data_IF_867071801617
#
_entry.id   IF_867071801617
#
_cell.length_a   1.000
_cell.length_b   1.000
_cell.length_c   1.000
_cell.angle_alpha   90.00
_cell.angle_beta   90.00
_cell.angle_gamma   90.00
#
_symmetry.space_group_name_H-M   'P 1'
#
loop_
_entity.id
_entity.type
_entity.pdbx_description
1 polymer ?
#
# COMPACT_ATOMS: atom_id res chain seq x y z
N UNK A 1 -20.86 -0.88 14.56
CA UNK A 1 -19.96 -0.97 13.53
C UNK A 1 -19.09 -1.90 14.93
N UNK A 2 -18.56 -2.57 15.11
CA UNK A 2 -17.61 -3.88 15.62
C UNK A 2 -16.18 -3.78 15.08
N UNK A 3 -15.32 -2.86 15.69
CA UNK A 3 -14.33 -3.30 16.28
C UNK A 3 -12.82 -4.16 14.75
N UNK A 4 -12.69 -3.46 14.12
CA UNK A 4 -11.98 -4.24 13.34
C UNK A 4 -10.59 -3.22 12.64
N UNK A 5 -9.60 -2.52 13.25
CA UNK A 5 -8.85 -1.59 12.33
C UNK A 5 -7.04 -2.18 13.36
N UNK A 6 -6.59 -2.78 12.31
CA UNK A 6 -5.08 -2.90 12.22
C UNK A 6 -4.30 -2.17 12.00
N UNK A 7 -3.17 -1.67 12.30
CA UNK A 7 -1.88 -0.99 12.40
C UNK A 7 -0.95 -1.97 12.10
N UNK A 8 0.31 -1.41 11.57
CA UNK A 8 1.14 -2.20 11.22
C UNK A 8 2.18 -1.13 10.99
N UNK A 9 3.60 -1.39 11.48
CA UNK A 9 4.60 -0.89 11.47
C UNK A 9 5.92 -1.74 10.57
N UNK A 10 5.97 -1.24 9.35
CA UNK A 10 7.08 -1.39 8.81
C UNK A 10 8.04 -1.22 8.87
N UNK A 11 8.94 -1.12 9.70
CA UNK A 11 10.47 -1.16 9.93
C UNK A 11 10.89 -1.29 8.90
N UNK A 12 12.07 -0.30 8.07
CA UNK A 12 12.50 -0.22 6.62
C UNK A 12 13.15 0.71 6.69
N UNK A 13 14.31 0.51 7.61
CA UNK A 13 15.78 1.20 7.56
C UNK A 13 17.52 0.63 7.88
N UNK A 14 17.59 0.78 6.35
CA UNK A 14 19.19 0.71 6.70
C UNK A 14 19.81 1.48 5.42
N UNK A 15 20.12 2.67 5.46
CA UNK A 15 21.37 3.70 5.02
C UNK A 15 21.01 4.64 4.25
N UNK A 16 21.38 6.07 4.46
CA UNK A 16 21.72 7.33 4.02
C UNK A 16 20.97 7.25 2.66
N UNK A 17 20.69 9.04 2.26
CA UNK A 17 20.04 9.54 1.46
C UNK A 17 21.00 10.54 0.93
N UNK A 18 21.88 11.13 0.09
CA UNK A 18 22.15 12.50 -0.66
C UNK A 18 21.05 13.28 -1.19
N UNK A 19 21.17 14.77 -1.12
CA UNK A 19 20.08 15.55 -0.99
C UNK A 19 19.49 16.13 -2.65
N UNK A 20 18.56 16.58 -2.65
CA UNK A 20 17.62 17.12 -3.43
C UNK A 20 18.07 17.08 -4.98
N UNK A 21 17.12 17.00 -6.09
CA UNK A 21 17.25 17.82 -7.45
C UNK A 21 15.18 17.94 -7.47
N UNK A 22 15.13 19.45 -7.57
CA UNK A 22 13.58 19.26 -7.88
C UNK A 22 13.33 19.43 -9.75
N UNK A 23 12.54 19.04 -10.34
CA UNK A 23 12.59 19.35 -12.29
C UNK A 23 11.19 18.45 -12.41
N UNK A 24 9.92 19.73 -12.70
CA UNK A 24 8.82 19.66 -13.39
C UNK A 24 7.89 18.59 -14.42
N UNK A 25 7.04 18.28 -13.79
CA UNK A 25 6.01 17.28 -15.07
C UNK A 25 5.96 18.24 -15.86
N UNK A 26 6.13 17.20 -17.41
CA UNK A 26 5.85 17.56 -18.60
C UNK A 26 4.94 16.60 -18.72
N UNK A 27 3.50 16.38 -19.44
CA UNK A 27 2.92 15.24 -19.58
C UNK A 27 3.08 15.45 -21.34
N UNK A 28 3.51 14.30 -21.58
CA UNK A 28 4.06 14.09 -23.09
C UNK A 28 2.94 12.80 -23.68
N UNK A 29 1.98 12.81 -24.04
CA UNK A 29 0.84 12.19 -24.98
C UNK A 29 1.61 11.84 -26.60
N UNK A 30 1.79 10.05 -26.77
CA UNK A 30 1.69 10.44 -28.33
C UNK A 30 1.64 8.18 -28.52
N UNK A 31 0.18 7.86 -29.08
CA UNK A 31 -0.03 7.86 -30.28
C UNK A 31 0.40 6.36 -30.60
N UNK A 32 -0.34 5.61 -30.98
CA UNK A 32 -0.30 4.25 -31.93
C UNK A 32 0.28 4.19 -32.44
N UNK A 33 1.16 2.98 -32.95
CA UNK A 33 1.84 2.67 -34.42
C UNK A 33 1.45 1.29 -34.70
N UNK A 34 0.49 1.25 -35.66
CA UNK A 34 -0.04 -0.61 -36.20
C UNK A 34 1.21 -0.97 -37.11
N UNK A 35 1.39 -2.05 -37.35
CA UNK A 35 2.59 -2.76 -38.14
C UNK A 35 2.09 -4.30 -38.56
N UNK A 36 1.89 -4.55 -39.13
CA UNK A 36 0.70 -6.14 -39.74
C UNK A 36 1.90 -7.13 -41.09
N UNK A 37 1.66 -8.48 -40.35
CA UNK A 37 2.12 -9.66 -41.16
C UNK A 37 2.96 -10.13 -41.40
N UNK A 38 3.01 -11.54 -40.94
CA UNK A 38 3.28 -12.55 -41.70
C UNK A 38 4.65 -13.09 -41.87
N UNK A 39 4.87 -14.71 -41.78
CA UNK A 39 5.66 -15.83 -42.08
C UNK A 39 5.78 -17.27 -41.17
N UNK A 40 5.20 -17.83 -42.06
CA UNK A 40 4.92 -19.15 -41.49
C UNK A 40 6.23 -20.10 -41.81
N UNK A 41 6.80 -21.25 -40.98
CA UNK A 41 6.93 -22.52 -41.38
C UNK A 41 7.56 -23.14 -40.42
N UNK A 42 6.79 -24.80 -40.77
CA UNK A 42 6.47 -25.93 -39.53
C UNK A 42 7.91 -26.27 -39.25
N UNK A 43 7.66 -26.86 -38.16
CA UNK A 43 9.22 -28.10 -37.74
C UNK A 43 8.78 -28.31 -36.23
N UNK A 44 8.31 -29.73 -36.37
CA UNK A 44 8.38 -30.44 -35.15
C UNK A 44 9.35 -31.24 -34.40
N UNK A 45 9.80 -30.89 -33.73
CA UNK A 45 10.63 -32.00 -32.55
C UNK A 45 10.08 -31.57 -31.28
N UNK A 46 9.39 -32.40 -30.14
CA UNK A 46 9.51 -33.18 -29.17
C UNK A 46 10.04 -33.51 -28.21
N UNK A 47 10.15 -32.48 -27.40
CA UNK A 47 11.80 -33.09 -26.56
C UNK A 47 10.35 -32.87 -25.34
N UNK A 48 9.98 -34.25 -24.63
CA UNK A 48 9.46 -33.89 -23.05
C UNK A 48 10.49 -33.85 -21.88
N UNK A 49 11.01 -32.29 -21.83
CA UNK A 49 11.63 -32.18 -20.81
C UNK A 49 10.71 -32.31 -19.26
N UNK A 50 11.08 -33.14 -18.81
CA UNK A 50 10.71 -33.53 -16.96
C UNK A 50 10.34 -32.33 -16.60
N UNK A 51 9.79 -31.51 -16.55
CA UNK A 51 9.39 -30.52 -14.93
C UNK A 51 9.61 -30.79 -13.77
N UNK A 52 10.61 -30.45 -13.11
CA UNK A 52 11.03 -30.58 -11.92
C UNK A 52 9.87 -30.20 -10.80
N UNK A 53 9.65 -31.36 -10.06
CA UNK A 53 8.45 -31.32 -9.09
C UNK A 53 8.60 -30.05 -7.93
N UNK A 54 9.45 -28.77 -8.50
CA UNK A 54 9.75 -27.93 -7.37
C UNK A 54 9.44 -26.39 -7.87
N UNK A 55 8.59 -26.24 -8.67
CA UNK A 55 7.92 -24.77 -9.37
C UNK A 55 7.38 -24.21 -8.40
N UNK A 56 7.39 -23.39 -7.31
CA UNK A 56 6.58 -22.56 -6.69
C UNK A 56 5.55 -21.91 -8.05
N UNK A 57 4.20 -22.49 -7.33
CA UNK A 57 2.96 -21.99 -8.12
C UNK A 57 2.58 -20.61 -8.30
N UNK A 58 3.21 -20.18 -9.86
CA UNK A 58 3.04 -18.70 -10.28
C UNK A 58 1.31 -18.25 -10.02
N UNK A 59 1.27 -17.47 -9.20
CA UNK A 59 -0.12 -16.85 -8.98
C UNK A 59 -0.98 -15.65 -9.98
N UNK A 60 -1.84 -16.19 -10.93
CA UNK A 60 -2.54 -15.63 -11.89
C UNK A 60 -3.54 -15.46 -11.75
N UNK A 61 -4.62 -15.32 -10.92
CA UNK A 61 -5.69 -14.88 -10.46
C UNK A 61 -5.82 -13.94 -9.76
N UNK A 62 -6.77 -12.92 -9.73
CA UNK A 62 -7.35 -12.04 -8.45
C UNK A 62 -8.50 -12.72 -7.84
N UNK A 63 -8.29 -12.19 -6.55
CA UNK A 63 -9.38 -12.60 -5.51
C UNK A 63 -10.79 -12.87 -6.36
N UNK A 64 -11.18 -13.96 -6.07
CA UNK A 64 -12.88 -13.89 -6.21
C UNK A 64 -13.94 -13.69 -5.08
N UNK A 65 -15.11 -13.19 -5.08
CA UNK A 65 -16.17 -12.89 -4.35
C UNK A 65 -15.95 -14.15 -3.31
N UNK A 66 -16.27 -14.87 -3.39
CA UNK A 66 -16.50 -16.29 -2.83
C UNK A 66 -15.32 -16.67 -2.03
N UNK A 67 -14.23 -16.46 -2.33
CA UNK A 67 -13.05 -16.54 -1.57
C UNK A 67 -12.78 -15.63 -0.39
N UNK A 68 -12.90 -13.90 -1.16
CA UNK A 68 -13.16 -12.97 -0.21
C UNK A 68 -14.30 -13.37 0.65
N UNK A 69 -15.10 -13.46 0.16
CA UNK A 69 -16.53 -13.49 1.78
C UNK A 69 -16.18 -14.76 2.64
N UNK A 70 -15.32 -16.07 2.21
CA UNK A 70 -14.53 -17.29 3.28
C UNK A 70 -13.50 -16.56 4.06
N UNK A 71 -13.19 -15.52 3.76
CA UNK A 71 -12.22 -14.66 4.63
C UNK A 71 -12.35 -14.14 5.79
N UNK A 72 -12.43 -14.38 7.00
CA UNK A 72 -12.38 -13.51 8.06
C UNK A 72 -11.52 -12.20 7.98
N UNK A 73 -11.61 -11.42 9.11
CA UNK A 73 -11.01 -10.18 9.01
C UNK A 73 -9.15 -10.74 10.20
N UNK A 74 -9.54 -11.75 10.48
CA UNK A 74 -8.40 -12.06 11.24
C UNK A 74 -7.05 -12.28 10.26
N UNK A 75 -7.98 -13.56 9.50
CA UNK A 75 -7.52 -14.26 8.21
C UNK A 75 -6.41 -12.99 7.66
N UNK A 76 -7.49 -12.22 7.02
CA UNK A 76 -6.85 -11.15 6.19
C UNK A 76 -5.77 -10.13 7.22
N UNK A 77 -5.47 -10.56 8.53
CA UNK A 77 -4.61 -9.77 9.27
C UNK A 77 -3.19 -10.69 8.96
N UNK A 78 -3.88 -11.64 8.99
CA UNK A 78 -2.28 -12.81 8.64
C UNK A 78 -1.81 -13.24 7.79
N UNK A 79 -2.65 -12.64 6.78
CA UNK A 79 -2.30 -13.08 5.50
C UNK A 79 -1.40 -11.78 5.24
N UNK A 80 -1.74 -10.77 5.41
CA UNK A 80 -1.07 -9.56 5.40
C UNK A 80 0.29 -9.35 6.61
N UNK A 81 0.39 -10.02 6.96
CA UNK A 81 1.75 -10.46 8.24
C UNK A 81 2.92 -11.34 7.48
N UNK A 82 2.02 -12.26 7.07
CA UNK A 82 2.83 -13.76 6.67
C UNK A 82 3.30 -13.61 4.90
N UNK A 83 2.75 -12.05 4.05
CA UNK A 83 2.87 -11.75 2.96
C UNK A 83 4.21 -10.67 3.34
N UNK A 84 3.95 -9.65 4.29
CA UNK A 84 5.30 -9.03 5.04
C UNK A 84 6.73 -9.64 4.82
N UNK A 85 6.41 -10.72 5.85
CA UNK A 85 7.15 -11.94 6.28
C UNK A 85 8.12 -12.41 5.15
N UNK A 86 7.06 -12.55 3.79
CA UNK A 86 7.75 -12.88 2.40
C UNK A 86 8.70 -11.92 2.40
N UNK A 87 8.06 -10.51 1.60
CA UNK A 87 8.58 -9.45 1.61
C UNK A 87 10.26 -9.39 1.77
N UNK A 88 10.28 -9.41 3.41
CA UNK A 88 11.07 -9.32 4.24
C UNK A 88 12.49 -10.35 4.19
N UNK A 89 11.99 -11.63 3.72
CA UNK A 89 12.82 -12.80 3.30
C UNK A 89 13.03 -12.68 1.75
N UNK A 90 12.92 -11.99 0.46
CA UNK A 90 12.59 -11.78 -0.33
C UNK A 90 12.02 -13.05 -1.11
N UNK A 91 11.02 -13.25 -0.53
CA UNK A 91 10.38 -15.09 -0.78
C UNK A 91 8.92 -14.49 -1.06
N UNK A 92 8.93 -13.42 -1.56
CA UNK A 92 7.76 -13.51 -2.18
C UNK A 92 7.09 -14.31 -3.18
N UNK A 93 5.24 -14.57 -3.18
CA UNK A 93 5.31 -15.56 -4.34
C UNK A 93 5.21 -14.86 -5.76
N UNK A 94 5.43 -16.10 -6.59
CA UNK A 94 6.27 -15.30 -8.66
C UNK A 94 4.46 -15.11 -9.00
N UNK A 95 3.99 -14.10 -9.24
CA UNK A 95 3.14 -13.53 -10.05
C UNK A 95 2.82 -12.99 -11.12
N UNK A 96 1.93 -13.53 -12.23
CA UNK A 96 1.52 -12.98 -13.54
C UNK A 96 0.33 -11.78 -13.27
N UNK A 97 0.81 -10.26 -13.00
CA UNK A 97 0.26 -9.36 -13.18
C UNK A 97 -0.98 -9.19 -14.04
N UNK A 98 -0.30 -9.34 -15.68
CA UNK A 98 -0.96 -9.53 -16.50
C UNK A 98 -2.61 -9.96 -16.44
N UNK A 99 -2.39 -11.38 -16.07
CA UNK A 99 -3.25 -12.57 -15.60
C UNK A 99 -4.37 -11.83 -14.65
N UNK A 100 -3.73 -11.49 -13.53
CA UNK A 100 -4.96 -11.20 -12.49
C UNK A 100 -5.48 -10.07 -12.50
N UNK A 101 -4.72 -8.80 -13.59
CA UNK A 101 -5.40 -7.68 -14.52
C UNK A 101 -6.71 -8.34 -15.35
N UNK A 102 -6.55 -9.46 -16.23
CA UNK A 102 -7.64 -9.93 -17.04
C UNK A 102 -8.60 -10.26 -16.14
N UNK A 103 -8.50 -11.35 -15.12
CA UNK A 103 -9.56 -11.99 -14.39
C UNK A 103 -10.46 -11.26 -13.27
N UNK A 104 -9.74 -9.94 -13.20
CA UNK A 104 -10.52 -9.16 -12.66
C UNK A 104 -11.00 -7.85 -13.25
N UNK A 105 -10.96 -8.17 -14.68
CA UNK A 105 -11.84 -6.82 -15.51
C UNK A 105 -13.41 -7.05 -15.58
N UNK A 106 -13.68 -7.85 -14.99
CA UNK A 106 -15.05 -8.21 -14.87
C UNK A 106 -15.88 -7.56 -13.71
N UNK A 107 -15.06 -7.38 -12.77
CA UNK A 107 -15.28 -7.19 -11.13
C UNK A 107 -14.17 -7.10 -10.48
N UNK A 108 -14.30 -6.70 -9.60
CA UNK A 108 -13.17 -6.75 -8.20
C UNK A 108 -13.76 -6.80 -6.76
N UNK A 109 -12.93 -7.47 -6.02
CA UNK A 109 -13.86 -8.21 -4.93
C UNK A 109 -12.53 -8.07 -3.70
N UNK A 110 -12.49 -6.72 -3.77
CA UNK A 110 -11.11 -6.35 -2.44
C UNK A 110 -11.57 -6.98 -1.30
N UNK A 111 -10.76 -7.50 -0.63
CA UNK A 111 -10.68 -8.23 0.96
C UNK A 111 -10.67 -7.24 2.02
N UNK A 112 -10.12 -5.88 1.83
CA UNK A 112 -9.38 -4.90 2.66
C UNK A 112 -8.96 -3.50 1.96
N UNK A 113 -9.44 -2.78 2.70
CA UNK A 113 -8.74 -1.22 2.32
C UNK A 113 -7.86 -0.61 3.42
N UNK A 114 -6.52 -0.04 2.39
CA UNK A 114 -5.72 0.35 3.16
C UNK A 114 -5.51 1.61 2.49
N UNK A 115 -5.27 2.49 3.83
CA UNK A 115 -4.83 3.89 3.78
C UNK A 115 -3.43 3.47 4.55
N UNK A 116 -2.61 4.60 3.54
CA UNK A 116 -1.40 4.62 3.35
C UNK A 116 -0.19 5.68 3.34
N UNK A 117 0.85 5.94 3.44
CA UNK A 117 1.71 7.18 3.16
C UNK A 117 1.81 7.27 1.61
N UNK A 118 2.32 8.40 0.56
CA UNK A 118 2.28 8.63 -0.43
C UNK A 118 4.17 8.47 -0.41
N UNK A 119 4.65 7.82 0.04
CA UNK A 119 6.05 7.55 0.80
C UNK A 119 6.22 6.17 -0.58
N UNK A 120 6.82 6.41 -1.46
CA UNK A 120 7.69 5.77 -2.86
C UNK A 120 8.54 4.31 -2.65
N UNK A 121 8.69 4.26 -1.62
CA UNK A 121 9.22 2.96 -0.71
C UNK A 121 8.86 2.23 0.21
N UNK A 122 7.29 2.71 0.45
CA UNK A 122 6.53 1.69 1.03
C UNK A 122 5.31 1.71 0.02
N UNK A 123 5.06 1.28 -1.01
CA UNK A 123 4.26 0.55 -1.76
C UNK A 123 3.70 -0.61 -0.77
N UNK A 124 2.42 -0.42 0.06
CA UNK A 124 1.48 -1.45 0.46
C UNK A 124 1.22 -2.68 -0.02
N UNK A 125 1.06 -2.70 -1.31
CA UNK A 125 0.75 -4.15 -1.88
C UNK A 125 1.79 -4.90 -2.53
N UNK A 126 2.88 -4.61 -2.48
CA UNK A 126 4.01 -5.14 -2.66
C UNK A 126 5.06 -5.54 -1.27
N UNK A 127 4.82 -4.50 -0.55
CA UNK A 127 5.26 -4.65 0.94
C UNK A 127 4.22 -5.91 1.96
N UNK A 128 3.23 -6.42 1.77
CA UNK A 128 2.04 -7.17 1.88
C UNK A 128 2.09 -8.13 1.15
N UNK A 129 2.86 -8.43 0.13
CA UNK A 129 2.61 -9.41 -1.35
C UNK A 129 1.34 -9.89 -1.24
N UNK A 130 0.84 -8.38 -1.85
CA UNK A 130 -0.59 -8.66 -2.01
C UNK A 130 -0.78 -8.34 -3.69
N UNK A 131 -1.80 -9.10 -4.58
CA UNK A 131 -1.74 -8.89 -6.16
C UNK A 131 -2.87 -8.16 -6.76
N UNK A 132 -2.73 -7.65 -7.55
CA UNK A 132 -4.23 -6.86 -8.26
C UNK A 132 -5.41 -7.60 -7.91
N UNK A 133 -6.33 -6.27 -7.29
CA UNK A 133 -7.65 -6.75 -7.01
C UNK A 133 -7.90 -7.49 -5.98
N UNK A 134 -6.60 -7.48 -4.82
CA UNK A 134 -6.78 -7.97 -3.63
C UNK A 134 -7.13 -7.18 -2.76
N UNK A 135 -7.19 -6.02 -2.33
CA UNK A 135 -7.31 -4.93 -1.54
C UNK A 135 -7.75 -3.45 -2.40
N UNK A 136 -8.13 -2.16 -2.05
CA UNK A 136 -8.10 -0.98 -1.79
C UNK A 136 -7.18 -0.58 -1.60
N UNK A 137 -6.23 1.08 -2.15
CA UNK A 137 -5.32 1.66 -1.61
C UNK A 137 -5.36 2.65 -1.24
N UNK A 138 -5.57 3.37 -0.73
CA UNK A 138 -5.46 4.99 -0.31
C UNK A 138 -4.10 5.35 -0.30
N UNK A 139 -3.34 6.34 -1.02
CA UNK A 139 -2.32 6.80 -0.53
C UNK A 139 -2.30 8.19 -0.76
N UNK A 140 -2.00 8.66 0.18
CA UNK A 140 -2.11 10.60 0.97
C UNK A 140 -0.36 10.33 1.89
N UNK A 141 0.44 11.87 2.24
CA UNK A 141 1.42 12.15 2.29
C UNK A 141 0.76 12.15 4.21
N UNK A 142 1.27 11.14 4.55
CA UNK A 142 1.36 11.42 6.26
C UNK A 142 -0.30 10.27 6.80
N UNK A 143 -0.42 9.27 5.81
CA UNK A 143 -1.65 8.70 5.98
C UNK A 143 -3.18 9.45 6.62
N UNK A 144 -2.99 10.90 6.22
CA UNK A 144 -4.01 11.60 6.84
C UNK A 144 -5.57 11.21 6.96
N UNK A 145 -6.78 11.82 7.61
CA UNK A 145 -8.08 11.59 7.09
C UNK A 145 -8.46 12.74 6.81
N UNK A 146 -9.45 12.41 5.54
CA UNK A 146 -9.68 13.72 4.71
C UNK A 146 -11.32 13.06 4.59
N UNK A 147 -11.99 13.43 4.00
CA UNK A 147 -13.93 13.83 3.07
C UNK A 147 -13.32 12.73 1.74
N UNK A 148 -12.76 12.58 1.30
CA UNK A 148 -12.29 11.91 -0.16
C UNK A 148 -11.93 10.32 0.45
N UNK A 149 -11.31 10.39 1.47
CA UNK A 149 -10.28 9.24 2.00
C UNK A 149 -11.33 8.18 2.50
N UNK A 150 -11.96 9.25 3.41
CA UNK A 150 -13.61 8.47 4.28
C UNK A 150 -14.17 7.79 3.30
N UNK A 151 -14.90 8.70 2.57
CA UNK A 151 -15.60 8.25 1.26
C UNK A 151 -15.07 7.22 0.55
N UNK A 152 -13.93 7.04 0.37
CA UNK A 152 -13.45 5.65 -0.43
C UNK A 152 -13.30 4.34 0.15
N UNK A 153 -13.07 4.70 1.40
CA UNK A 153 -13.47 3.97 2.90
C UNK A 153 -15.11 2.79 2.75
N UNK A 154 -16.09 3.87 2.80
CA UNK A 154 -17.24 3.95 2.51
C UNK A 154 -18.04 2.63 1.25
N UNK A 155 -17.14 3.30 0.73
CA UNK A 155 -17.53 2.71 -0.71
C UNK A 155 -16.40 1.69 -0.75
N UNK A 156 -15.45 1.18 -0.54
CA UNK A 156 -14.59 0.14 -0.14
C UNK A 156 -15.38 -1.08 0.55
N UNK A 157 -15.83 -0.72 2.03
CA UNK A 157 -16.54 -1.53 2.99
C UNK A 157 -17.76 -1.73 2.28
N UNK A 158 -18.64 -0.81 2.13
CA UNK A 158 -20.49 -0.92 1.93
C UNK A 158 -20.14 -1.70 0.50
N UNK A 159 -19.91 -0.86 -0.35
CA UNK A 159 -20.35 -1.31 -2.12
C UNK A 159 -19.15 -2.47 -2.16
N UNK A 160 -18.33 -2.48 -2.07
CA UNK A 160 -17.60 -3.71 -2.63
C UNK A 160 -17.14 -4.73 -2.04
N UNK A 161 -17.34 -4.77 -0.48
CA UNK A 161 -17.53 -5.56 0.43
C UNK A 161 -15.89 -5.95 1.14
N UNK A 162 -15.37 -4.70 1.27
CA UNK A 162 -14.36 -5.24 1.87
C UNK A 162 -14.39 -4.97 3.38
N UNK A 163 -13.75 -5.97 3.97
CA UNK A 163 -14.05 -6.73 5.33
C UNK A 163 -13.00 -6.10 7.05
N UNK A 164 -12.20 -5.81 6.01
CA UNK A 164 -10.86 -5.26 7.00
C UNK A 164 -10.22 -3.90 6.35
N UNK A 165 -10.34 -2.67 7.23
CA UNK A 165 -9.16 -1.56 7.08
C UNK A 165 -8.27 -1.94 7.90
N UNK A 166 -7.20 -1.21 7.03
CA UNK A 166 -5.72 -1.11 7.46
C UNK A 166 -5.24 0.27 7.51
N UNK A 167 -4.38 0.62 8.19
CA UNK A 167 -4.29 2.19 8.60
C UNK A 167 -2.71 1.78 8.85
N UNK A 168 -1.49 2.24 7.62
CA UNK A 168 -0.69 1.97 8.13
C UNK A 168 0.51 2.57 7.55
N UNK A 169 1.39 3.11 8.54
CA UNK A 169 2.39 3.46 8.88
C UNK A 169 3.58 3.68 8.06
N UNK A 170 4.76 4.53 8.04
CA UNK A 170 6.36 3.79 8.11
C UNK A 170 7.09 4.77 8.90
N UNK A 171 8.30 4.07 9.20
CA UNK A 171 9.69 5.31 9.93
C UNK A 171 9.79 6.05 9.02
N UNK A 172 10.34 7.31 9.14
CA UNK A 172 10.97 8.20 8.81
C UNK A 172 10.04 9.13 7.92
N UNK A 173 8.78 8.88 8.24
CA UNK A 173 7.70 9.73 7.67
C UNK A 173 8.28 11.50 7.08
N UNK A 174 8.28 11.79 5.77
CA UNK A 174 8.17 13.13 5.72
C UNK A 174 7.11 14.07 5.90
N UNK A 175 6.20 13.68 6.09
CA UNK A 175 4.76 14.23 6.66
C UNK A 175 4.92 14.69 7.54
N UNK A 176 4.84 13.97 8.34
CA UNK A 176 5.38 13.97 9.71
C UNK A 176 6.55 14.86 10.30
N UNK A 177 7.64 14.55 9.59
CA UNK A 177 8.52 15.54 9.73
C UNK A 177 8.40 17.32 9.44
N UNK A 178 7.57 17.08 8.18
CA UNK A 178 7.16 18.20 7.73
C UNK A 178 6.29 19.35 8.69
N UNK A 179 5.29 18.56 9.32
CA UNK A 179 4.48 18.54 10.92
C UNK A 179 5.53 19.57 11.78
N UNK A 180 6.09 18.46 12.32
CA UNK A 180 6.93 19.26 13.35
C UNK A 180 7.95 19.94 13.02
N UNK A 181 8.14 20.57 11.89
CA UNK A 181 9.21 21.70 11.22
C UNK A 181 7.90 22.62 11.21
N UNK A 182 6.56 22.40 11.34
CA UNK A 182 5.96 23.60 10.60
C UNK A 182 5.80 24.15 9.68
N UNK A 183 6.37 22.96 8.13
CA UNK A 183 6.56 23.65 7.05
C UNK A 183 5.46 24.30 6.54
N UNK A 184 5.33 25.43 5.59
CA UNK A 184 4.25 26.00 4.94
C UNK A 184 4.82 26.26 4.00
N UNK A 185 3.66 25.52 2.91
CA UNK A 185 3.60 25.44 1.45
C UNK A 185 2.02 25.12 1.10
N UNK A 186 1.67 26.66 0.75
CA UNK A 186 -0.02 26.23 -0.26
C UNK A 186 -0.68 24.84 0.85
N UNK A 187 -0.95 24.33 -0.39
CA UNK A 187 -2.02 22.87 0.03
C UNK A 187 -1.48 21.71 0.94
N UNK A 188 0.07 22.13 0.81
CA UNK A 188 0.57 21.22 2.32
C UNK A 188 0.22 21.59 3.59
N UNK A 189 0.36 22.93 3.71
CA UNK A 189 -0.33 23.93 5.30
C UNK A 189 -1.44 23.05 5.86
N UNK A 190 -2.58 23.06 4.75
CA UNK A 190 -3.46 22.44 4.96
C UNK A 190 -3.88 20.49 5.81
N UNK A 191 -2.81 20.06 4.99
CA UNK A 191 -2.45 18.60 5.30
C UNK A 191 -1.79 17.98 6.46
N UNK A 192 -0.71 19.14 6.90
CA UNK A 192 0.15 18.90 7.71
C UNK A 192 -0.80 19.52 8.90
N UNK A 193 -1.37 20.17 9.27
CA UNK A 193 -2.36 20.93 10.11
C UNK A 193 -3.02 19.23 10.94
N UNK A 194 -3.54 18.81 9.60
CA UNK A 194 -3.94 17.34 10.01
C UNK A 194 -3.18 16.62 10.91
N UNK A 195 -2.07 16.25 11.10
CA UNK A 195 -0.91 16.00 11.82
C UNK A 195 -0.94 16.66 12.56
N UNK A 196 -0.83 17.45 13.01
CA UNK A 196 -0.21 18.31 14.11
C UNK A 196 -0.62 17.65 15.55
N UNK A 197 -2.33 17.53 15.74
CA UNK A 197 -2.96 16.94 17.02
C UNK A 197 -1.88 16.12 17.76
N UNK A 198 -1.56 14.97 16.54
CA UNK A 198 -0.75 13.65 16.84
C UNK A 198 0.97 14.00 17.42
N UNK A 199 1.38 15.36 16.51
CA UNK A 199 2.73 15.94 17.46
C UNK A 199 2.42 16.37 18.45
N UNK A 200 1.42 17.20 18.93
CA UNK A 200 0.96 18.08 19.99
C UNK A 200 1.00 16.78 21.34
N UNK A 201 0.08 15.61 20.97
CA UNK A 201 -0.51 14.86 21.53
C UNK A 201 0.72 13.89 22.30
N UNK A 202 1.50 13.63 20.88
CA UNK A 202 2.76 12.53 21.49
C UNK A 202 3.45 12.88 22.55
N UNK A 203 3.76 12.14 23.56
CA UNK A 203 4.50 11.93 24.84
C UNK A 203 6.14 11.40 24.50
N UNK A 204 7.03 12.06 24.64
CA UNK A 204 8.51 11.53 24.59
C UNK A 204 9.27 12.31 25.50
N UNK A 205 10.16 11.18 25.85
CA UNK A 205 11.24 12.10 26.86
C UNK A 205 12.26 12.13 25.66
N UNK A 206 12.89 13.81 26.06
CA UNK A 206 14.35 13.94 25.14
C UNK A 206 13.95 15.06 23.93
N UNK A 207 14.59 15.40 22.65
CA UNK A 207 14.35 16.88 21.78
C UNK A 207 13.45 15.89 20.91
N UNK A 208 12.27 17.27 20.65
CA UNK A 208 10.56 17.00 19.70
C UNK A 208 11.36 17.53 18.68
N UNK A 209 12.54 17.37 18.32
CA UNK A 209 12.78 17.92 16.26
C UNK A 209 12.06 17.01 15.29
N UNK A 210 12.81 17.30 14.41
CA UNK A 210 12.30 16.44 13.08
C UNK A 210 14.14 15.47 12.55
N UNK A 211 14.96 16.18 13.21
CA UNK A 211 16.09 15.22 13.23
C UNK A 211 16.03 14.22 14.23
N UNK A 212 15.57 14.07 15.37
CA UNK A 212 14.90 12.74 16.39
C UNK A 212 14.81 11.82 15.46
N UNK A 213 14.71 10.72 14.79
CA UNK A 213 14.31 9.73 13.98
C UNK A 213 13.12 8.83 15.22
N UNK A 214 13.79 8.83 16.00
CA UNK A 214 12.91 8.03 17.42
C UNK A 214 11.36 8.91 17.34
N UNK A 215 11.29 9.92 17.91
CA UNK A 215 10.56 11.16 18.13
C UNK A 215 10.21 10.79 16.48
N UNK A 216 10.12 11.22 15.45
CA UNK A 216 9.17 11.45 14.42
C UNK A 216 8.72 9.94 13.92
N UNK A 217 9.55 8.73 14.61
CA UNK A 217 8.34 7.25 14.62
C UNK A 217 7.04 7.24 15.68
N UNK A 218 7.66 7.88 16.83
CA UNK A 218 6.95 7.77 18.03
C UNK A 218 5.34 8.69 17.38
N UNK A 219 5.51 9.45 16.88
CA UNK A 219 4.59 11.07 16.20
C UNK A 219 3.66 9.95 15.32
N UNK A 220 4.53 9.25 14.40
CA UNK A 220 4.00 8.47 13.13
C UNK A 220 2.58 7.44 13.59
N UNK A 221 3.25 6.80 14.83
CA UNK A 221 2.45 5.82 15.57
C UNK A 221 1.37 6.62 16.29
N UNK A 222 1.19 7.90 17.01
CA UNK A 222 0.63 8.54 17.38
C UNK A 222 -0.54 9.02 16.53
N UNK A 223 -0.17 9.66 15.72
CA UNK A 223 -1.07 9.72 14.06
C UNK A 223 -1.90 8.75 13.26
N UNK A 224 -1.42 6.99 13.06
CA UNK A 224 -2.14 6.75 13.04
C UNK A 224 -3.17 6.35 14.11
N UNK A 225 -2.92 5.98 15.46
CA UNK A 225 -3.91 5.86 16.26
C UNK A 225 -4.92 6.85 16.39
N UNK A 226 -4.90 8.23 15.99
CA UNK A 226 -5.53 9.00 15.64
C UNK A 226 -6.60 8.97 14.60
N UNK A 227 -5.65 8.54 13.07
CA UNK A 227 -6.48 8.13 12.16
C UNK A 227 -7.15 6.79 12.39
N UNK A 228 -7.37 5.93 13.23
CA UNK A 228 -7.97 4.41 13.35
C UNK A 228 -8.75 4.94 14.18
N UNK A 229 -8.88 6.09 14.93
CA UNK A 229 -10.12 6.18 15.99
C UNK A 229 -10.91 7.44 15.02
N UNK A 230 -10.43 8.47 14.15
CA UNK A 230 -11.28 9.19 13.34
C UNK A 230 -12.45 8.25 12.72
N UNK A 231 -11.47 6.77 11.69
CA UNK A 231 -12.22 6.16 11.07
C UNK A 231 -13.38 5.59 11.73
N UNK A 232 -13.21 5.32 13.15
CA UNK A 232 -14.28 4.44 13.84
C UNK A 232 -15.61 5.68 14.43
N UNK A 233 -15.44 6.96 14.40
CA UNK A 233 -16.15 8.00 14.77
C UNK A 233 -16.94 7.85 13.46
#
# INVERSE_FOLDING_TARGET
>A
MNERTASFDCNCHTTEQPSSVRRNFILSSALLGAGVLAGCSSGNVASKSVEDSNKTAIRNTALTKERRDALSPDDLIKVAKEGNERFRKGEQQPRDFLAEQQTSAHGQHPAAVLLTCIDSRAPAEILLDLGIGDVFNSRVAGNIINEDILGSMEFACELSGAKLVVVMGHTACGAIKGAINNAVLGNLTGLLAKIKPAVDATVYEGERTANNYDFVNTVARTNIEFAIRDIRT
#
